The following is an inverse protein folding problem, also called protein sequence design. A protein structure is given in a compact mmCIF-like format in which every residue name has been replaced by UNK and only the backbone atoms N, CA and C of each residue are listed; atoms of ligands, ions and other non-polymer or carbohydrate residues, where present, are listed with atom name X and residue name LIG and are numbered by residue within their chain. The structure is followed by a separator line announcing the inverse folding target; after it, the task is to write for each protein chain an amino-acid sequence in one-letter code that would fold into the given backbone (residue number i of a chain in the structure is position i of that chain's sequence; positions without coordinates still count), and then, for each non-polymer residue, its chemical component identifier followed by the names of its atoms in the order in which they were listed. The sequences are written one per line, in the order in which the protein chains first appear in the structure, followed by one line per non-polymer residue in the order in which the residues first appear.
data_IF_460863531592
#
_entry.id   IF_460863531592
#
_cell.length_a   1.000
_cell.length_b   1.000
_cell.length_c   1.000
_cell.angle_alpha   90.00
_cell.angle_beta   90.00
_cell.angle_gamma   90.00
#
_symmetry.space_group_name_H-M   'P 1'
#
loop_
_entity.id
_entity.type
_entity.pdbx_description
1 polymer ?
#
# COMPACT_ATOMS: atom_id res chain seq x y z
N UNK A 1 1.31 -16.84 21.57
CA UNK A 1 2.63 -17.50 21.54
C UNK A 1 2.96 -16.93 20.40
N UNK A 2 4.64 -16.63 20.71
CA UNK A 2 5.55 -16.04 19.97
C UNK A 2 5.79 -14.48 20.71
N UNK A 3 6.68 -14.13 21.76
CA UNK A 3 7.34 -12.59 21.45
C UNK A 3 8.24 -13.06 20.54
N UNK A 4 8.90 -11.59 19.98
CA UNK A 4 10.19 -11.06 19.11
C UNK A 4 10.25 -9.68 19.87
N UNK A 5 11.73 -9.62 20.72
CA UNK A 5 12.03 -9.02 21.06
C UNK A 5 12.95 -7.67 19.81
N UNK A 6 12.95 -6.60 20.52
CA UNK A 6 13.85 -5.54 19.97
C UNK A 6 14.51 -5.08 20.54
N UNK A 7 15.95 -4.98 20.50
CA UNK A 7 17.51 -5.30 20.90
C UNK A 7 18.00 -3.62 21.32
N UNK A 8 18.26 -3.55 22.40
CA UNK A 8 19.17 -2.29 23.03
C UNK A 8 20.48 -2.32 22.51
N UNK A 9 21.12 -1.19 22.33
CA UNK A 9 22.44 -0.99 22.66
C UNK A 9 23.00 1.48 22.16
N UNK A 10 22.96 1.26 22.69
CA UNK A 10 23.81 2.22 23.84
C UNK A 10 25.20 2.39 23.15
N UNK A 11 25.64 3.66 23.30
CA UNK A 11 26.79 4.11 23.37
C UNK A 11 26.82 6.05 24.31
N UNK A 12 27.45 5.73 24.98
CA UNK A 12 27.78 6.76 26.10
C UNK A 12 28.88 7.64 25.95
N UNK A 13 28.65 8.88 26.67
CA UNK A 13 30.29 9.70 27.09
C UNK A 13 31.27 10.35 25.99
N UNK A 14 31.18 11.98 26.46
CA UNK A 14 31.70 12.41 27.66
C UNK A 14 32.89 13.29 27.18
N UNK A 15 32.98 14.48 27.58
CA UNK A 15 34.03 15.26 27.98
C UNK A 15 34.89 15.69 26.78
N UNK A 16 34.95 17.16 26.46
CA UNK A 16 36.26 18.57 26.53
C UNK A 16 37.28 18.13 25.77
N UNK A 17 37.18 19.06 25.03
CA UNK A 17 38.30 20.24 24.93
C UNK A 17 39.07 20.01 23.58
N UNK A 18 39.52 21.26 22.58
CA UNK A 18 40.76 20.92 21.90
C UNK A 18 40.68 20.97 20.78
N UNK A 19 41.33 22.63 19.82
CA UNK A 19 40.84 22.65 18.77
C UNK A 19 41.71 22.01 17.52
N UNK A 20 41.59 22.06 16.47
CA UNK A 20 42.06 21.16 15.17
C UNK A 20 41.34 20.84 14.15
N UNK A 21 41.75 22.09 12.98
CA UNK A 21 41.36 21.57 11.50
C UNK A 21 39.81 21.74 11.15
N UNK A 22 39.23 22.67 10.80
CA UNK A 22 37.92 22.34 10.05
C UNK A 22 38.04 21.83 8.61
N UNK A 23 38.10 20.86 8.47
CA UNK A 23 38.06 20.02 7.45
C UNK A 23 36.28 19.90 7.18
N UNK A 24 36.10 20.99 6.44
CA UNK A 24 34.62 20.65 5.70
C UNK A 24 34.31 18.62 5.30
N UNK A 25 33.63 18.22 5.42
CA UNK A 25 32.78 17.15 4.49
C UNK A 25 32.31 17.52 3.92
N UNK A 26 32.61 17.23 2.71
CA UNK A 26 31.62 17.65 1.14
C UNK A 26 29.91 17.30 1.75
N UNK A 27 29.18 18.11 0.74
CA UNK A 27 27.94 17.79 0.95
C UNK A 27 27.37 16.57 0.90
N UNK A 28 27.03 15.60 2.15
CA UNK A 28 26.04 14.32 1.74
C UNK A 28 25.09 14.61 0.64
N UNK A 29 25.06 13.44 -0.37
CA UNK A 29 24.47 13.86 -1.22
C UNK A 29 22.66 12.49 -0.92
N UNK A 30 22.40 13.76 -1.01
CA UNK A 30 20.77 13.30 -0.47
C UNK A 30 19.98 12.72 -1.70
N UNK A 31 19.97 11.27 -1.51
CA UNK A 31 19.44 11.06 -2.93
C UNK A 31 18.56 9.37 -2.14
N UNK A 32 17.49 9.36 -2.76
CA UNK A 32 16.19 9.74 -2.45
C UNK A 32 15.27 9.32 -1.24
N UNK A 33 14.72 9.77 -0.38
CA UNK A 33 14.00 8.87 0.47
C UNK A 33 12.54 8.56 -0.48
N UNK A 34 12.56 9.23 -1.60
CA UNK A 34 11.13 8.79 -2.35
C UNK A 34 10.65 7.43 -2.72
N UNK A 35 11.63 6.43 -2.67
CA UNK A 35 12.03 5.40 -3.52
C UNK A 35 11.96 3.95 -2.22
N UNK A 36 11.80 4.35 -0.73
CA UNK A 36 11.66 3.89 0.26
C UNK A 36 9.97 3.48 0.30
N UNK A 37 9.58 5.13 0.48
CA UNK A 37 8.13 5.06 0.66
C UNK A 37 6.69 4.57 -0.25
N UNK A 38 7.49 4.80 -2.03
CA UNK A 38 6.51 3.87 -2.49
C UNK A 38 6.71 2.44 -2.44
N UNK A 39 7.94 1.70 -2.22
CA UNK A 39 7.48 0.43 -1.99
C UNK A 39 7.34 -0.08 -0.71
N UNK A 40 6.56 0.94 0.22
CA UNK A 40 5.98 0.31 1.49
C UNK A 40 4.61 0.52 1.42
N UNK A 41 4.13 1.84 0.27
CA UNK A 41 2.95 2.02 -0.07
C UNK A 41 2.28 0.44 -0.87
N UNK A 42 3.43 0.55 -2.15
CA UNK A 42 2.75 -0.89 -2.74
C UNK A 42 2.54 -2.06 -1.95
N UNK A 43 3.36 -2.15 -1.35
CA UNK A 43 3.63 -3.60 -0.28
C UNK A 43 1.89 -3.55 1.02
N UNK A 44 2.11 -2.17 1.51
CA UNK A 44 0.65 -2.15 2.20
C UNK A 44 -0.47 -1.93 0.96
N UNK A 45 -0.47 -2.00 -0.24
CA UNK A 45 -1.80 -1.77 -0.99
C UNK A 45 -1.94 -3.48 -1.32
N UNK A 46 -0.95 -4.49 -1.73
CA UNK A 46 -1.01 -5.60 -1.74
C UNK A 46 -1.89 -6.21 -0.56
N UNK A 47 -1.57 -6.11 0.42
CA UNK A 47 -1.92 -6.43 1.71
C UNK A 47 -3.38 -6.05 1.88
N UNK A 48 -3.75 -4.90 1.91
CA UNK A 48 -5.17 -4.56 1.68
C UNK A 48 -5.98 -5.27 0.44
N UNK A 49 -5.52 -5.20 -0.37
CA UNK A 49 -6.00 -6.10 -1.73
C UNK A 49 -6.49 -7.80 -1.25
N UNK A 50 -5.44 -8.45 -0.23
CA UNK A 50 -6.07 -9.68 -0.04
C UNK A 50 -6.74 -9.61 1.08
N UNK A 51 -6.46 -8.68 1.97
CA UNK A 51 -8.35 -8.52 2.70
C UNK A 51 -9.56 -8.40 2.32
N UNK A 52 -9.40 -7.39 1.81
CA UNK A 52 -10.79 -7.41 0.53
C UNK A 52 -11.15 -8.58 0.13
N UNK A 53 -10.32 -8.83 -0.23
CA UNK A 53 -10.91 -10.53 -1.30
C UNK A 53 -11.37 -11.23 -0.16
N UNK A 54 -10.60 -11.89 1.19
CA UNK A 54 -11.49 -12.40 2.32
C UNK A 54 -12.36 -11.73 2.90
N UNK A 55 -12.89 -10.73 2.57
CA UNK A 55 -13.83 -10.47 3.24
C UNK A 55 -14.93 -10.21 2.24
N UNK A 56 -14.91 -10.16 0.75
CA UNK A 56 -15.97 -10.43 0.01
C UNK A 56 -16.01 -11.71 -0.07
N UNK A 57 -14.91 -12.67 -0.01
CA UNK A 57 -15.55 -14.67 -0.03
C UNK A 57 -16.30 -14.81 0.98
N UNK A 58 -15.79 -14.01 2.06
CA UNK A 58 -16.73 -14.45 3.36
C UNK A 58 -18.18 -13.48 3.25
N UNK A 59 -18.17 -12.93 2.66
CA UNK A 59 -19.47 -12.17 2.42
C UNK A 59 -20.55 -13.16 1.18
N UNK A 60 -19.97 -13.55 0.52
CA UNK A 60 -20.20 -14.23 -0.56
C UNK A 60 -20.71 -16.04 -0.06
N UNK A 61 -20.17 -16.29 0.64
CA UNK A 61 -20.19 -17.13 1.73
C UNK A 61 -21.54 -17.09 3.00
N UNK A 62 -21.53 -16.07 3.04
CA UNK A 62 -22.52 -15.61 3.92
C UNK A 62 -22.04 -15.31 5.73
N UNK A 63 -21.04 -15.39 5.42
CA UNK A 63 -19.85 -15.28 6.84
C UNK A 63 -19.68 -13.91 7.12
N UNK A 64 -19.88 -12.84 6.39
CA UNK A 64 -19.54 -11.24 6.81
C UNK A 64 -20.76 -10.55 5.83
N UNK A 65 -20.90 -9.54 6.68
CA UNK A 65 -22.32 -8.51 6.02
C UNK A 65 -21.48 -7.54 5.31
N UNK A 66 -22.53 -7.15 4.29
CA UNK A 66 -22.42 -5.62 3.45
C UNK A 66 -21.25 -4.22 4.18
N UNK A 67 -21.82 -4.37 5.16
CA UNK A 67 -21.09 -2.95 6.23
C UNK A 67 -19.60 -3.93 6.56
N UNK A 68 -18.87 -5.18 6.29
CA UNK A 68 -17.87 -5.05 6.61
C UNK A 68 -17.06 -5.49 4.83
N UNK A 69 -17.75 -5.55 3.92
CA UNK A 69 -17.14 -5.11 3.16
C UNK A 69 -17.05 -3.58 2.80
N UNK A 70 -18.23 -2.81 2.99
CA UNK A 70 -18.15 -1.40 2.89
C UNK A 70 -17.11 -0.85 3.55
N UNK A 71 -16.46 -1.14 4.89
CA UNK A 71 -15.61 -0.75 5.51
C UNK A 71 -14.36 -1.34 4.79
N UNK A 72 -14.09 -2.42 4.65
CA UNK A 72 -12.97 -3.01 3.55
C UNK A 72 -12.39 -1.97 2.46
N UNK A 73 -13.79 -1.94 1.45
CA UNK A 73 -13.35 -0.93 0.44
C UNK A 73 -13.01 0.70 0.72
N UNK A 74 -13.69 0.85 1.93
CA UNK A 74 -13.36 2.34 2.28
C UNK A 74 -11.50 2.51 2.91
N UNK A 75 -11.43 1.42 3.58
CA UNK A 75 -9.82 1.32 4.01
C UNK A 75 -8.84 1.27 2.82
N UNK A 76 -9.10 0.57 1.57
CA UNK A 76 -8.39 0.02 0.42
C UNK A 76 -8.29 1.73 -0.44
N UNK A 77 -9.54 2.15 -0.23
CA UNK A 77 -9.71 3.27 -1.11
C UNK A 77 -8.75 4.32 -0.73
N UNK A 78 -8.81 4.69 0.68
CA UNK A 78 -7.42 5.44 1.34
C UNK A 78 -6.26 5.49 1.08
N UNK A 79 -6.08 3.86 1.12
CA UNK A 79 -4.24 2.82 0.61
C UNK A 79 -3.71 3.52 -0.94
N UNK A 80 -4.98 3.46 -1.41
CA UNK A 80 -5.13 3.60 -3.54
C UNK A 80 -4.68 5.26 -3.27
N UNK A 81 -5.21 6.11 -2.54
CA UNK A 81 -5.41 7.80 -2.41
C UNK A 81 -3.88 8.19 -2.35
N UNK A 82 -3.22 7.45 -0.88
CA UNK A 82 -1.93 7.56 -0.43
C UNK A 82 -0.88 7.39 -1.77
N UNK A 83 -0.96 5.70 -1.64
CA UNK A 83 0.00 5.29 -3.17
C UNK A 83 -0.15 6.24 -4.07
N UNK A 84 -1.33 6.91 -4.83
CA UNK A 84 -1.56 7.82 -6.09
C UNK A 84 -0.39 9.07 -5.53
N UNK A 85 -0.61 9.52 -4.38
CA UNK A 85 0.48 10.58 -4.32
C UNK A 85 1.74 10.40 -4.39
N UNK A 86 2.17 9.07 -4.46
CA UNK A 86 3.65 9.07 -4.44
C UNK A 86 4.20 8.55 -5.56
N UNK A 87 2.69 7.60 -6.57
CA UNK A 87 3.62 7.08 -7.68
C UNK A 87 3.69 8.14 -9.20
N UNK A 88 3.89 7.78 -10.05
CA UNK A 88 4.06 7.56 -11.47
C UNK A 88 3.00 7.98 -12.21
N UNK A 89 2.81 8.52 -13.38
CA UNK A 89 1.36 8.86 -13.57
C UNK A 89 0.83 7.34 -14.94
N UNK A 90 1.62 6.35 -14.82
CA UNK A 90 1.27 4.93 -15.35
C UNK A 90 0.60 4.14 -14.33
N UNK A 91 1.09 3.82 -13.35
CA UNK A 91 1.11 3.31 -11.91
C UNK A 91 -0.59 4.06 -11.25
N UNK A 92 -0.51 5.68 -11.47
CA UNK A 92 -2.09 6.45 -11.29
C UNK A 92 -2.78 5.98 -12.37
N UNK A 93 -2.88 5.89 -13.52
CA UNK A 93 -3.98 5.51 -13.77
C UNK A 93 -4.43 3.78 -13.79
N UNK A 94 -3.42 2.92 -13.45
CA UNK A 94 -3.81 1.48 -12.51
C UNK A 94 -4.55 1.67 -11.14
N UNK A 95 -4.21 2.74 -10.43
CA UNK A 95 -5.10 2.85 -9.32
C UNK A 95 -6.56 3.51 -9.75
N UNK A 96 -6.61 4.41 -10.31
CA UNK A 96 -7.65 4.71 -11.21
C UNK A 96 -8.90 3.55 -11.36
N UNK A 97 -8.66 2.67 -12.22
CA UNK A 97 -9.00 1.51 -12.71
C UNK A 97 -9.74 0.91 -11.28
N UNK A 98 -8.48 0.81 -10.28
CA UNK A 98 -8.48 -0.17 -9.26
C UNK A 98 -9.77 0.29 -8.11
N UNK A 99 -9.79 1.78 -8.52
CA UNK A 99 -11.02 2.71 -7.56
C UNK A 99 -12.30 2.08 -8.60
N UNK A 100 -11.85 2.34 -9.64
CA UNK A 100 -13.34 2.41 -10.42
C UNK A 100 -14.23 0.92 -9.81
N UNK A 101 -13.74 0.04 -10.38
CA UNK A 101 -13.59 -1.51 -9.51
C UNK A 101 -14.47 -1.58 -8.46
N UNK A 102 -13.33 -0.89 -7.38
CA UNK A 102 -14.21 -0.90 -5.82
C UNK A 102 -15.48 -0.35 -6.22
N UNK A 103 -15.85 1.21 -6.53
CA UNK A 103 -16.78 1.62 -6.69
C UNK A 103 -17.92 0.43 -7.61
N UNK A 104 -17.63 -0.24 -8.11
CA UNK A 104 -18.81 -1.43 -8.35
C UNK A 104 -18.99 -1.98 -7.86
N UNK A 105 -17.81 -2.49 -6.73
CA UNK A 105 -17.80 -3.93 -5.60
C UNK A 105 -18.87 -3.09 -5.04
N UNK A 106 -18.69 -1.78 -4.33
CA UNK A 106 -19.63 -1.06 -2.97
C UNK A 106 -21.26 -0.92 -3.74
N UNK A 107 -21.19 -0.49 -5.21
CA UNK A 107 -22.17 -0.71 -6.05
C UNK A 107 -23.47 -1.95 -5.66
N UNK A 108 -22.76 -3.18 -5.92
CA UNK A 108 -23.14 -4.60 -6.65
C UNK A 108 -23.42 -5.02 -4.87
N UNK A 109 -22.96 -4.87 -3.47
CA UNK A 109 -22.91 -5.37 -2.29
C UNK A 109 -24.30 -4.49 -1.66
N UNK A 110 -24.37 -3.01 -2.40
CA UNK A 110 -25.34 -2.27 -1.70
C UNK A 110 -26.95 -2.87 -2.66
N UNK A 111 -26.59 -3.85 -3.84
CA UNK A 111 -28.10 -3.78 -4.70
C UNK A 111 -29.41 -4.57 -3.92
N UNK A 112 -30.39 -4.44 -4.06
CA UNK A 112 -31.25 -5.38 -3.22
C UNK A 112 -31.55 -6.33 -4.78
N UNK A 113 -31.46 -7.79 -4.64
CA UNK A 113 -30.87 -8.32 -3.71
C UNK A 113 -29.27 -8.39 -4.38
N UNK A 114 -28.26 -8.12 -3.16
CA UNK A 114 -27.22 -8.35 -3.52
C UNK A 114 -26.43 -8.84 -4.64
N UNK A 115 -25.74 -8.38 -5.53
CA UNK A 115 -25.16 -8.60 -6.80
C UNK A 115 -24.02 -9.75 -6.36
N UNK A 116 -24.29 -10.85 -6.11
CA UNK A 116 -23.26 -11.79 -5.16
C UNK A 116 -21.31 -11.84 -6.67
N UNK A 117 -22.23 -12.20 -7.80
CA UNK A 117 -21.45 -12.62 -8.92
C UNK A 117 -20.34 -11.11 -9.51
N UNK A 118 -21.36 -9.60 -9.56
CA UNK A 118 -20.98 -8.70 -9.62
C UNK A 118 -19.95 -8.34 -8.43
N UNK A 119 -20.18 -8.35 -7.31
CA UNK A 119 -19.05 -8.40 -6.43
C UNK A 119 -17.94 -9.23 -6.44
N UNK A 120 -18.07 -10.36 -6.84
CA UNK A 120 -16.75 -11.61 -6.91
C UNK A 120 -16.00 -10.77 -8.32
N UNK A 121 -16.78 -10.16 -9.69
CA UNK A 121 -16.10 -9.55 -10.71
C UNK A 121 -15.35 -8.82 -10.56
N UNK A 122 -15.71 -7.52 -9.58
CA UNK A 122 -15.73 -6.16 -9.36
C UNK A 122 -14.16 -6.82 -8.31
N UNK A 123 -14.18 -7.52 -7.59
CA UNK A 123 -13.28 -7.87 -6.51
C UNK A 123 -12.06 -8.64 -7.35
N UNK A 124 -12.24 -9.08 -8.23
CA UNK A 124 -11.17 -10.30 -9.44
C UNK A 124 -10.46 -8.75 -9.96
N UNK A 125 -11.28 -7.97 -10.49
CA UNK A 125 -11.00 -6.49 -11.31
C UNK A 125 -9.75 -5.81 -10.68
N UNK A 126 -9.93 -5.43 -9.65
CA UNK A 126 -9.26 -4.62 -8.20
C UNK A 126 -8.07 -5.07 -8.04
N UNK A 127 -7.72 -6.72 -7.78
CA UNK A 127 -6.80 -7.39 -7.57
C UNK A 127 -5.80 -7.36 -8.87
N UNK A 128 -6.68 -7.61 -9.80
CA UNK A 128 -5.61 -7.74 -11.29
C UNK A 128 -4.81 -6.31 -11.33
N UNK A 129 -5.86 -4.79 -11.36
CA UNK A 129 -5.28 -3.52 -11.17
C UNK A 129 -4.31 -3.55 -10.58
N UNK A 130 -4.81 -3.70 -8.99
CA UNK A 130 -3.70 -3.72 -8.27
C UNK A 130 -2.08 -4.33 -8.75
N UNK A 131 -2.34 -5.95 -9.03
CA UNK A 131 -0.77 -5.95 -9.39
C UNK A 131 -0.04 -5.56 -10.30
N UNK A 132 -0.93 -5.28 -11.38
CA UNK A 132 -0.56 -4.53 -12.57
C UNK A 132 0.45 -3.45 -12.23
N UNK A 133 -0.66 -2.45 -11.23
CA UNK A 133 0.27 -1.23 -10.35
C UNK A 133 1.42 -1.57 -9.91
N UNK A 134 1.39 -2.56 -8.71
CA UNK A 134 2.28 -2.69 -7.60
C UNK A 134 3.81 -3.17 -8.58
N UNK A 135 3.48 -4.36 -9.99
CA UNK A 135 4.57 -4.49 -11.16
C UNK A 135 4.88 -3.14 -11.65
N UNK A 136 4.53 -2.28 -12.40
CA UNK A 136 4.73 -0.74 -12.31
C UNK A 136 6.01 -0.67 -11.30
N UNK A 137 5.20 -0.46 -9.90
CA UNK A 137 6.04 0.15 -8.90
C UNK A 137 7.20 -0.50 -8.91
N UNK A 138 7.13 -1.92 -8.54
CA UNK A 138 8.37 -2.64 -8.85
C UNK A 138 9.49 -2.52 -10.58
N UNK A 139 9.13 -1.96 -11.52
CA UNK A 139 9.79 -1.90 -12.92
C UNK A 139 10.03 -0.33 -12.83
N UNK A 140 9.71 0.40 -11.82
CA UNK A 140 10.08 2.07 -12.04
C UNK A 140 11.11 2.04 -11.07
N UNK A 141 11.65 1.11 -9.83
CA UNK A 141 12.97 0.95 -9.87
C UNK A 141 14.20 1.40 -10.40
N UNK A 142 14.80 2.49 -10.57
CA UNK A 142 15.78 2.38 -11.20
C UNK A 142 17.04 1.87 -11.07
N UNK A 143 17.00 0.91 -12.49
CA UNK A 143 18.32 0.08 -12.46
C UNK A 143 19.30 0.83 -12.72
N UNK A 144 20.08 1.43 -11.80
CA UNK A 144 21.29 2.08 -11.80
C UNK A 144 22.29 1.29 -12.75
N UNK A 145 22.20 2.48 -13.93
CA UNK A 145 23.12 2.03 -15.29
C UNK A 145 24.50 2.85 -14.94
#
# INVERSE_FOLDING_TARGET
MAVVAAFAAGCSDGGGGGGGTTTTPPPASSAPATTSSARAECSALVTASQTLLATVTSFVTGQATGDQVRAAVTDLSTSVDQARATVGPETRARLDDAKAALGRLQTAVTAQPPDLQGARTAANDTVSALRDAATLCQSSSPSSS
#
